data_IF_090070011270
#
_entry.id   IF_090070011270
#
_cell.length_a   1.000
_cell.length_b   1.000
_cell.length_c   1.000
_cell.angle_alpha   90.00
_cell.angle_beta   90.00
_cell.angle_gamma   90.00
#
_symmetry.space_group_name_H-M   'P 1'
#
loop_
_entity.id
_entity.type
_entity.pdbx_description
1 polymer ?
#
# COMPACT_ATOMS: atom_id res chain seq x y z
N UNK A 1 12.86 -13.72 24.54
CA UNK A 1 13.42 -14.00 23.27
C UNK A 1 12.69 -14.83 22.33
N UNK A 2 11.59 -14.52 21.30
CA UNK A 2 11.33 -15.29 20.76
C UNK A 2 12.45 -15.69 19.34
N UNK A 3 12.78 -17.13 19.14
CA UNK A 3 13.52 -17.25 18.16
C UNK A 3 12.34 -17.27 17.33
N UNK A 4 11.77 -16.80 16.42
CA UNK A 4 11.36 -16.70 15.35
C UNK A 4 11.93 -18.11 14.49
N UNK A 5 11.56 -19.50 14.48
CA UNK A 5 11.80 -20.37 13.34
C UNK A 5 11.12 -20.24 12.39
N UNK A 6 11.62 -19.19 11.76
CA UNK A 6 10.61 -19.19 9.84
C UNK A 6 11.41 -20.29 9.47
N UNK A 7 10.63 -21.53 9.12
CA UNK A 7 11.19 -22.28 8.25
C UNK A 7 11.84 -22.04 7.22
N UNK A 8 12.98 -22.52 6.71
CA UNK A 8 14.37 -22.86 6.20
C UNK A 8 14.16 -22.81 4.72
N UNK A 9 12.70 -22.15 4.40
CA UNK A 9 11.93 -22.65 2.96
C UNK A 9 11.01 -21.37 2.19
N UNK A 10 10.77 -20.39 3.31
CA UNK A 10 10.35 -19.33 2.17
C UNK A 10 11.81 -18.85 1.48
N UNK A 11 11.09 -18.37 0.22
CA UNK A 11 11.72 -17.99 -1.05
C UNK A 11 11.73 -16.62 -0.87
N UNK A 12 10.58 -16.07 -0.83
CA UNK A 12 10.85 -14.81 -0.80
C UNK A 12 10.30 -14.23 0.92
N UNK A 13 11.27 -13.07 0.94
CA UNK A 13 11.13 -12.26 2.50
C UNK A 13 10.27 -11.17 2.26
N UNK A 14 9.82 -10.69 1.12
CA UNK A 14 9.13 -9.40 0.66
C UNK A 14 8.48 -9.51 -0.56
N UNK A 15 7.16 -8.95 -0.03
CA UNK A 15 6.05 -9.24 -1.58
C UNK A 15 5.13 -7.99 -1.23
N UNK A 16 5.35 -7.22 -2.18
CA UNK A 16 4.41 -6.01 -2.53
C UNK A 16 3.70 -5.89 -3.41
N UNK A 17 2.80 -5.09 -4.26
CA UNK A 17 2.49 -4.61 -5.45
C UNK A 17 1.82 -3.44 -5.55
N UNK A 18 1.93 -2.95 -7.01
CA UNK A 18 1.61 -1.65 -7.42
C UNK A 18 1.08 -1.38 -8.47
N UNK A 19 0.49 -0.53 -8.56
CA UNK A 19 -0.40 0.12 -10.10
C UNK A 19 0.69 0.84 -10.43
N UNK A 20 1.36 0.56 -11.57
CA UNK A 20 2.13 1.08 -12.58
C UNK A 20 1.58 2.40 -13.84
N UNK A 21 1.08 3.15 -13.87
CA UNK A 21 0.01 3.95 -14.23
C UNK A 21 1.25 5.64 -15.00
N UNK A 22 1.81 6.22 -14.50
CA UNK A 22 2.74 7.31 -15.05
C UNK A 22 3.85 6.57 -16.05
N UNK A 23 3.88 7.01 -16.83
CA UNK A 23 5.31 6.59 -18.02
C UNK A 23 6.46 7.29 -17.75
N UNK A 24 6.45 8.28 -16.81
CA UNK A 24 7.69 8.90 -16.57
C UNK A 24 8.67 8.66 -15.81
N UNK A 25 7.62 7.84 -14.68
CA UNK A 25 8.56 7.44 -13.19
C UNK A 25 8.63 5.30 -13.73
N UNK A 26 9.92 5.76 -14.57
CA UNK A 26 10.23 4.13 -14.84
C UNK A 26 11.82 4.07 -14.66
N UNK A 27 11.96 4.87 -13.61
CA UNK A 27 13.83 5.29 -13.24
C UNK A 27 14.26 3.36 -12.43
N UNK A 28 13.38 2.29 -11.78
CA UNK A 28 13.51 1.12 -12.02
C UNK A 28 14.18 0.49 -12.72
N UNK A 29 13.18 0.28 -14.46
CA UNK A 29 13.87 -0.62 -15.22
C UNK A 29 15.09 0.04 -16.37
N UNK A 30 15.17 -0.62 -17.23
CA UNK A 30 16.18 -0.60 -18.07
C UNK A 30 16.21 0.57 -18.92
N UNK A 31 16.88 0.99 -19.35
CA UNK A 31 16.16 2.42 -20.35
C UNK A 31 16.05 1.95 -21.86
N UNK A 32 16.75 0.87 -22.23
CA UNK A 32 16.13 0.01 -23.43
C UNK A 32 14.44 -0.48 -23.42
N UNK A 33 14.15 -0.65 -21.86
CA UNK A 33 13.09 -1.48 -21.77
C UNK A 33 11.76 -0.07 -21.51
N UNK A 34 11.99 1.20 -21.25
CA UNK A 34 11.59 2.30 -20.58
C UNK A 34 10.44 2.48 -22.29
N UNK A 35 11.05 2.30 -23.19
CA UNK A 35 9.83 3.06 -24.32
C UNK A 35 8.77 2.04 -24.37
N UNK A 36 8.99 0.48 -24.84
CA UNK A 36 8.17 -0.35 -23.96
C UNK A 36 6.89 -0.52 -23.44
N UNK A 37 7.68 -0.03 -21.81
CA UNK A 37 6.61 -0.06 -20.81
C UNK A 37 5.88 1.02 -20.77
N UNK A 38 6.47 2.31 -21.32
CA UNK A 38 5.54 3.29 -21.45
C UNK A 38 4.08 3.00 -22.57
N UNK A 39 4.80 2.42 -23.47
CA UNK A 39 4.10 2.29 -24.51
C UNK A 39 2.30 1.36 -23.91
N UNK A 40 2.92 0.21 -23.11
CA UNK A 40 2.26 -0.79 -22.25
C UNK A 40 1.14 -0.06 -21.50
N UNK A 41 1.48 1.16 -20.79
CA UNK A 41 0.97 1.91 -20.10
C UNK A 41 -0.05 2.56 -20.54
N UNK A 42 0.38 3.69 -21.74
CA UNK A 42 -1.00 4.03 -22.66
C UNK A 42 -1.82 3.43 -23.37
N UNK A 43 -1.11 1.74 -23.80
CA UNK A 43 -1.93 1.02 -24.32
C UNK A 43 -3.33 0.46 -23.05
N UNK A 44 -2.65 -0.21 -21.99
CA UNK A 44 -3.99 -0.36 -21.10
C UNK A 44 -4.00 0.39 -19.88
N UNK A 45 -3.45 1.62 -19.39
CA UNK A 45 -4.11 2.56 -18.59
C UNK A 45 -3.32 2.22 -17.61
N UNK A 46 -3.34 1.29 -16.85
CA UNK A 46 -2.64 0.59 -15.74
C UNK A 46 -1.78 -1.02 -16.18
N UNK A 47 -0.63 -0.79 -15.29
CA UNK A 47 0.09 -2.48 -15.59
C UNK A 47 0.09 -2.59 -13.68
N UNK A 48 -0.42 -3.77 -13.41
CA UNK A 48 -0.07 -4.46 -12.20
C UNK A 48 1.74 -4.85 -11.74
N UNK A 49 1.95 -4.51 -10.94
CA UNK A 49 3.83 -4.68 -10.38
C UNK A 49 3.68 -5.31 -9.77
N UNK A 50 4.25 -6.54 -9.46
CA UNK A 50 4.65 -7.62 -8.29
C UNK A 50 6.01 -7.30 -7.94
N UNK A 51 6.26 -6.79 -6.52
CA UNK A 51 7.92 -6.40 -6.49
C UNK A 51 8.10 -7.49 -5.03
N UNK A 52 9.15 -8.07 -4.97
CA UNK A 52 9.55 -8.95 -4.23
C UNK A 52 10.76 -8.67 -3.98
N UNK A 53 11.49 -9.52 -2.75
CA UNK A 53 13.01 -9.59 -2.08
C UNK A 53 13.15 -10.88 -1.90
N UNK A 54 14.35 -11.17 -1.76
CA UNK A 54 14.79 -12.32 -1.30
C UNK A 54 16.09 -12.29 -1.14
N UNK A 55 16.18 -12.37 0.77
CA UNK A 55 17.43 -12.35 1.24
C UNK A 55 18.47 -13.35 0.93
N UNK A 56 19.59 -13.11 1.17
CA UNK A 56 20.79 -14.57 0.79
C UNK A 56 22.01 -13.92 1.32
N UNK A 57 22.75 -14.94 1.81
CA UNK A 57 24.15 -14.52 2.07
C UNK A 57 25.15 -15.27 1.24
N UNK A 58 26.43 -15.07 1.81
CA UNK A 58 27.23 -15.91 0.90
C UNK A 58 26.97 -17.63 0.65
N UNK A 59 26.37 -18.35 1.81
CA UNK A 59 26.18 -19.67 1.75
C UNK A 59 25.01 -19.91 0.51
N UNK A 60 23.81 -18.74 0.54
CA UNK A 60 22.99 -18.93 -0.40
C UNK A 60 22.53 -18.61 -1.74
N UNK A 61 23.88 -17.34 -2.01
CA UNK A 61 24.17 -16.84 -3.25
C UNK A 61 24.10 -17.28 -4.29
N UNK A 62 24.50 -18.50 -4.58
CA UNK A 62 24.61 -19.57 -5.95
C UNK A 62 23.17 -20.10 -5.76
N UNK A 63 22.40 -20.13 -5.04
CA UNK A 63 21.09 -20.81 -5.56
C UNK A 63 20.08 -19.59 -5.67
N UNK A 64 19.94 -18.60 -4.83
CA UNK A 64 18.92 -17.50 -4.52
C UNK A 64 18.35 -17.50 -6.37
N UNK A 65 18.78 -16.96 -7.33
CA UNK A 65 18.52 -16.49 -8.25
C UNK A 65 17.51 -17.96 -9.19
N UNK A 66 18.08 -19.11 -8.84
CA UNK A 66 17.21 -19.98 -9.54
C UNK A 66 16.29 -20.72 -8.55
N UNK A 67 16.43 -20.36 -7.67
CA UNK A 67 14.85 -20.64 -6.67
C UNK A 67 13.98 -19.37 -6.99
N UNK A 68 14.45 -18.27 -7.15
CA UNK A 68 13.30 -17.48 -7.92
C UNK A 68 12.98 -17.38 -9.08
N UNK A 69 13.69 -17.54 -10.32
CA UNK A 69 13.33 -18.22 -11.32
C UNK A 69 12.28 -19.30 -11.31
N UNK A 70 12.45 -20.25 -11.00
CA UNK A 70 11.31 -21.27 -10.28
C UNK A 70 10.60 -20.96 -10.02
N UNK A 71 10.21 -20.07 -8.63
CA UNK A 71 9.25 -19.34 -8.18
C UNK A 71 8.09 -18.99 -9.59
N UNK A 72 8.89 -18.03 -10.37
CA UNK A 72 7.61 -17.33 -10.90
C UNK A 72 7.32 -17.86 -12.41
N UNK A 73 8.04 -18.82 -12.61
CA UNK A 73 7.62 -19.92 -13.54
C UNK A 73 6.20 -20.36 -13.53
N UNK A 74 5.57 -20.32 -11.82
CA UNK A 74 4.33 -20.56 -12.28
C UNK A 74 3.65 -19.53 -12.70
N UNK A 75 3.79 -18.22 -12.64
CA UNK A 75 3.28 -16.78 -12.28
C UNK A 75 2.78 -16.77 -14.32
N UNK A 76 1.71 -16.10 -14.12
CA UNK A 76 1.07 -15.63 -15.26
C UNK A 76 1.54 -14.13 -15.32
N UNK A 77 2.57 -13.78 -16.03
CA UNK A 77 2.86 -12.63 -16.23
C UNK A 77 2.93 -11.89 -18.03
N UNK A 78 2.59 -10.64 -18.19
CA UNK A 78 2.85 -9.73 -19.36
C UNK A 78 4.05 -10.10 -19.89
N UNK A 79 5.31 -9.81 -19.19
CA UNK A 79 6.47 -8.88 -19.22
C UNK A 79 7.81 -9.55 -18.69
N UNK A 80 8.75 -9.17 -18.58
CA UNK A 80 10.21 -9.52 -18.23
C UNK A 80 10.06 -9.47 -16.96
N UNK A 81 10.76 -10.11 -16.13
CA UNK A 81 11.32 -9.88 -14.83
C UNK A 81 12.84 -9.67 -15.07
N UNK A 82 12.12 -8.02 -14.15
CA UNK A 82 13.39 -7.27 -13.46
C UNK A 82 14.31 -7.06 -12.26
N UNK A 83 15.36 -7.65 -12.27
CA UNK A 83 16.06 -7.51 -10.69
C UNK A 83 17.37 -6.86 -10.76
N UNK A 84 17.56 -6.19 -9.46
CA UNK A 84 18.20 -5.54 -9.06
C UNK A 84 19.27 -6.16 -7.95
N UNK A 85 20.38 -5.96 -7.57
CA UNK A 85 21.52 -6.98 -6.39
C UNK A 85 21.50 -5.80 -5.47
N UNK A 86 20.91 -5.40 -4.58
CA UNK A 86 21.89 -4.45 -3.56
C UNK A 86 21.64 -5.20 -2.34
N UNK A 87 22.64 -4.29 -1.36
CA UNK A 87 22.75 -4.79 0.20
C UNK A 87 21.24 -4.63 0.72
N UNK A 88 21.52 -5.14 1.95
CA UNK A 88 20.29 -5.12 3.25
C UNK A 88 19.85 -4.10 3.74
N UNK A 89 20.42 -3.04 3.67
CA UNK A 89 20.32 -1.81 4.30
C UNK A 89 19.62 -1.07 3.13
N UNK A 90 20.26 -1.15 1.84
CA UNK A 90 19.93 -0.14 0.68
C UNK A 90 18.61 -0.47 -0.29
N UNK A 91 18.07 -1.68 0.44
CA UNK A 91 16.94 -2.06 0.11
C UNK A 91 15.84 -1.68 0.99
N UNK A 92 16.56 -1.56 2.48
CA UNK A 92 15.33 -0.76 3.58
C UNK A 92 15.06 0.41 3.67
N UNK A 93 15.95 1.29 2.80
CA UNK A 93 16.34 2.29 3.18
C UNK A 93 16.19 2.78 1.52
N UNK A 94 15.28 2.04 0.56
CA UNK A 94 15.12 2.57 -0.57
C UNK A 94 14.20 3.76 -1.08
N UNK A 95 13.07 4.30 -0.41
CA UNK A 95 12.29 5.78 0.05
C UNK A 95 12.90 6.58 -0.06
N UNK A 96 14.10 6.32 0.78
CA UNK A 96 15.01 7.54 1.39
C UNK A 96 15.47 8.44 -0.16
N UNK A 97 16.01 8.04 -0.75
CA UNK A 97 16.31 8.46 -2.22
C UNK A 97 15.68 8.98 -2.67
N UNK A 98 14.06 8.34 -3.56
CA UNK A 98 13.33 9.37 -3.59
C UNK A 98 12.97 10.27 -2.81
N UNK A 99 12.97 10.18 -1.18
CA UNK A 99 12.75 11.25 -0.94
C UNK A 99 13.31 12.80 -0.79
N UNK A 100 15.00 12.91 -0.64
CA UNK A 100 16.25 13.69 -0.86
C UNK A 100 15.44 14.23 -2.46
N UNK A 101 14.95 13.41 -3.51
CA UNK A 101 14.87 14.17 -4.96
C UNK A 101 13.61 14.27 -4.78
N UNK A 102 12.45 14.51 -4.30
CA UNK A 102 11.26 15.42 -4.44
C UNK A 102 11.96 16.19 -2.78
N UNK A 103 12.11 16.65 -2.04
CA UNK A 103 12.73 17.75 -1.36
C UNK A 103 13.97 18.62 -2.30
N UNK A 104 14.36 17.97 -2.61
CA UNK A 104 15.34 19.04 -4.07
C UNK A 104 14.47 19.54 -5.34
N UNK A 105 13.30 18.87 -4.98
CA UNK A 105 12.39 19.66 -6.21
C UNK A 105 11.28 20.14 -5.55
N UNK A 106 11.45 20.66 -4.31
CA UNK A 106 10.65 21.47 -3.55
C UNK A 106 9.40 20.54 -3.88
N UNK A 107 9.12 19.36 -3.80
CA UNK A 107 7.57 18.58 -3.96
C UNK A 107 7.62 17.30 -2.56
N UNK A 108 8.18 17.29 -1.67
CA UNK A 108 8.54 16.65 -0.16
C UNK A 108 7.24 17.85 0.89
N UNK A 109 8.01 18.57 1.20
CA UNK A 109 6.93 19.62 1.80
C UNK A 109 5.74 20.23 1.26
N UNK A 110 4.64 19.52 0.69
CA UNK A 110 3.58 19.44 0.33
C UNK A 110 2.06 18.76 0.89
N UNK A 111 1.55 19.00 0.96
CA UNK A 111 0.35 18.53 1.45
C UNK A 111 -0.11 17.22 0.44
N UNK A 112 -0.24 15.91 1.05
CA UNK A 112 -0.61 14.62 1.46
C UNK A 112 -1.61 14.00 1.65
N UNK A 113 -2.71 13.93 0.55
CA UNK A 113 -4.15 13.72 0.86
C UNK A 113 -4.06 12.40 0.82
N UNK A 114 -3.16 11.57 1.33
CA UNK A 114 -3.85 10.06 1.46
C UNK A 114 -4.28 8.93 1.52
N UNK A 115 -4.81 8.17 1.04
CA UNK A 115 -5.69 7.14 1.38
C UNK A 115 -5.18 5.62 2.17
N UNK A 116 -5.35 5.07 2.54
CA UNK A 116 -4.67 4.09 3.34
C UNK A 116 -5.60 3.15 4.00
N UNK A 117 -6.02 2.18 2.83
CA UNK A 117 -7.33 1.24 3.29
C UNK A 117 -6.92 -0.42 2.94
N UNK A 118 -7.27 -1.25 4.82
CA UNK A 118 -7.19 -2.46 4.23
C UNK A 118 -8.41 -2.70 3.51
N UNK A 119 -8.48 -3.97 2.27
CA UNK A 119 -9.98 -4.33 1.38
C UNK A 119 -9.86 -5.44 1.77
N UNK A 120 -11.11 -6.32 1.98
CA UNK A 120 -11.17 -7.35 1.86
C UNK A 120 -11.12 -8.45 1.26
N UNK A 121 -10.15 -9.34 1.01
CA UNK A 121 -10.12 -10.13 -0.31
C UNK A 121 -11.04 -10.68 -0.80
N UNK A 122 -12.52 -10.81 -0.48
CA UNK A 122 -13.83 -10.62 -1.25
C UNK A 122 -14.32 -9.48 -1.95
N UNK A 123 -13.82 -8.96 -1.37
CA UNK A 123 -13.77 -7.39 -2.37
C UNK A 123 -13.23 -7.15 -3.71
N UNK A 124 -11.97 -7.17 -3.46
CA UNK A 124 -10.36 -6.73 -4.49
C UNK A 124 -11.05 -6.74 -5.68
N UNK A 125 -11.64 -7.97 -6.35
CA UNK A 125 -12.06 -7.92 -8.07
C UNK A 125 -12.99 -6.39 -8.09
N UNK A 126 -14.14 -6.33 -7.21
CA UNK A 126 -14.84 -5.07 -7.35
C UNK A 126 -14.45 -3.69 -7.38
N UNK A 127 -13.38 -3.70 -6.45
CA UNK A 127 -12.71 -2.70 -5.90
C UNK A 127 -11.81 -2.23 -7.01
N UNK A 128 -10.97 -3.47 -7.80
CA UNK A 128 -10.33 -2.82 -8.87
C UNK A 128 -11.27 -2.55 -10.12
N UNK A 129 -11.90 -2.92 -10.32
CA UNK A 129 -12.97 -3.07 -11.48
C UNK A 129 -14.04 -1.56 -10.82
N UNK A 130 -14.00 -0.89 -9.60
CA UNK A 130 -14.94 0.59 -9.59
C UNK A 130 -13.94 1.57 -9.23
N UNK A 131 -12.37 0.92 -8.19
CA UNK A 131 -11.83 2.38 -7.84
C UNK A 131 -10.51 2.35 -9.31
N UNK A 132 -9.66 1.85 -9.59
CA UNK A 132 -8.50 1.20 -10.19
C UNK A 132 -8.86 1.92 -11.74
N UNK A 133 -9.73 1.05 -12.30
CA UNK A 133 -10.38 1.44 -13.36
C UNK A 133 -11.50 1.91 -14.09
N UNK A 134 -12.14 2.47 -13.16
CA UNK A 134 -12.65 3.66 -12.94
C UNK A 134 -13.12 4.84 -12.46
N UNK A 135 -12.48 5.01 -11.13
CA UNK A 135 -11.97 6.18 -10.58
C UNK A 135 -11.05 6.50 -10.79
N UNK A 136 -9.48 5.95 -10.69
CA UNK A 136 -8.13 6.08 -10.77
C UNK A 136 -8.04 6.57 -12.45
N UNK A 137 -8.20 5.76 -13.54
CA UNK A 137 -8.10 5.80 -14.99
C UNK A 137 -8.76 6.77 -15.44
N UNK A 138 -9.21 7.65 -14.98
CA UNK A 138 -9.89 8.89 -15.00
C UNK A 138 -9.28 10.44 -15.16
N UNK A 139 -8.53 9.65 -13.74
CA UNK A 139 -7.72 10.97 -13.02
C UNK A 139 -6.14 11.30 -14.03
N UNK A 140 -5.83 12.69 -14.10
CA UNK A 140 -4.60 12.57 -14.84
C UNK A 140 -3.19 12.60 -13.44
N UNK A 141 -2.98 11.65 -12.94
CA UNK A 141 -2.44 11.89 -11.35
C UNK A 141 -0.64 12.00 -12.49
N UNK A 142 -0.20 13.11 -11.70
CA UNK A 142 1.46 13.32 -12.21
C UNK A 142 2.16 12.97 -10.40
N UNK A 143 3.24 12.13 -10.57
CA UNK A 143 3.41 11.53 -9.26
C UNK A 143 2.93 11.35 -8.16
N UNK A 144 2.66 10.14 -8.58
CA UNK A 144 1.35 8.83 -7.14
C UNK A 144 1.86 7.77 -7.11
N UNK A 145 2.10 7.24 -5.97
CA UNK A 145 2.49 5.90 -6.02
C UNK A 145 0.87 5.24 -5.45
N UNK A 146 0.56 4.14 -5.97
CA UNK A 146 -0.37 3.17 -5.75
C UNK A 146 0.11 2.26 -5.24
N UNK A 147 -0.44 1.69 -4.52
CA UNK A 147 0.50 0.73 -3.68
C UNK A 147 -1.31 -0.51 -3.64
N UNK A 148 -1.04 -2.06 -3.97
CA UNK A 148 -1.76 -3.23 -3.49
C UNK A 148 -1.28 -4.64 -3.49
N UNK A 149 -1.46 -5.20 -2.07
CA UNK A 149 -0.46 -6.37 -1.59
C UNK A 149 -1.76 -6.87 -0.76
N UNK A 150 -1.49 -8.26 -0.42
CA UNK A 150 -1.86 -9.22 0.31
C UNK A 150 -1.47 -8.76 1.94
N UNK A 151 -2.06 -9.29 2.63
CA UNK A 151 -1.66 -9.22 3.86
C UNK A 151 -2.53 -10.44 4.74
N UNK A 152 -1.63 -11.11 5.76
CA UNK A 152 -2.05 -11.94 6.76
C UNK A 152 -2.34 -11.88 8.04
N UNK A 153 -3.07 -11.27 8.74
CA UNK A 153 -3.12 -11.11 10.43
C UNK A 153 -3.84 -11.85 11.42
N UNK A 154 -3.82 -12.12 12.16
CA UNK A 154 -4.16 -12.91 13.57
C UNK A 154 -4.54 -12.20 14.59
N UNK A 155 -3.37 -11.53 15.34
CA UNK A 155 -3.59 -11.40 16.48
C UNK A 155 -2.93 -9.91 17.16
N UNK A 156 -4.15 -8.37 16.66
CA UNK A 156 -3.46 -7.08 17.12
C UNK A 156 -4.92 -5.95 17.21
N UNK A 157 -4.48 -5.17 18.17
CA UNK A 157 -5.25 -4.22 18.10
C UNK A 157 -5.23 -3.48 16.81
N UNK A 158 -4.78 -3.55 15.95
CA UNK A 158 -5.27 -2.46 14.45
C UNK A 158 -6.60 -3.57 13.81
N UNK A 159 -7.09 -2.41 13.81
CA UNK A 159 -8.77 -2.68 12.83
C UNK A 159 -8.61 -3.01 11.55
N UNK A 160 -8.68 -4.57 11.23
CA UNK A 160 -8.49 -5.19 9.93
C UNK A 160 -10.01 -5.98 9.73
N UNK A 161 -10.12 -6.17 8.23
CA UNK A 161 -10.80 -6.18 7.48
C UNK A 161 -11.20 -7.76 8.40
N UNK A 162 -12.55 -8.66 8.46
CA UNK A 162 -12.66 -9.61 9.01
C UNK A 162 -12.75 -10.79 8.34
N UNK A 163 -11.04 -10.85 7.32
CA UNK A 163 -11.04 -11.74 6.77
C UNK A 163 -9.46 -12.63 6.66
N UNK A 164 -9.25 -13.46 6.92
CA UNK A 164 -7.84 -14.50 6.55
C UNK A 164 -6.56 -13.45 6.24
N UNK A 165 -6.94 -13.24 4.64
CA UNK A 165 -6.07 -12.73 4.03
C UNK A 165 -7.49 -11.29 3.52
N UNK A 166 -6.36 -9.85 3.60
CA UNK A 166 -7.21 -8.71 2.75
C UNK A 166 -5.64 -7.66 2.22
N UNK A 167 -6.38 -7.01 1.62
CA UNK A 167 -4.99 -6.31 1.06
C UNK A 167 -4.93 -5.11 1.43
N UNK A 168 -3.87 -4.56 1.50
CA UNK A 168 -2.81 -2.93 1.99
C UNK A 168 -3.59 -2.39 0.41
N UNK A 169 -4.53 -1.18 0.62
CA UNK A 169 -4.62 -0.49 -0.74
C UNK A 169 -4.31 1.25 -0.19
N UNK A 170 -3.58 1.47 -0.93
CA UNK A 170 -2.69 2.71 -0.31
C UNK A 170 -2.83 3.66 -1.69
N UNK A 171 -2.63 5.11 -1.43
CA UNK A 171 -3.34 6.24 -2.24
C UNK A 171 -2.25 7.12 -1.68
N UNK A 172 -1.03 6.78 -2.53
CA UNK A 172 0.36 7.92 -2.09
C UNK A 172 0.38 9.23 -2.66
N UNK A 173 -0.99 10.08 -2.72
CA UNK A 173 -0.81 11.39 -3.56
C UNK A 173 -0.09 12.63 -3.30
N UNK A 174 0.38 13.02 -4.09
CA UNK A 174 0.90 14.57 -3.43
C UNK A 174 0.17 15.83 -3.85
N UNK A 175 -0.27 16.84 -3.68
CA UNK A 175 -0.72 17.89 -4.37
C UNK A 175 -0.12 19.59 -3.34
N UNK A 176 -0.45 20.02 -4.59
CA UNK A 176 -0.16 21.32 -4.38
C UNK A 176 -1.17 21.96 -3.31
N UNK A 177 -0.16 22.98 -2.74
CA UNK A 177 -1.31 24.12 -1.65
C UNK A 177 -2.86 24.72 -2.21
N UNK A 178 -3.05 24.49 -3.52
CA UNK A 178 -4.27 25.27 -4.15
C UNK A 178 -5.30 23.98 -4.66
N UNK A 179 -4.69 22.81 -4.45
CA UNK A 179 -5.56 21.59 -5.41
C UNK A 179 -6.21 20.60 -4.30
N UNK A 180 -5.51 20.40 -3.41
CA UNK A 180 -5.53 19.35 -2.39
C UNK A 180 -7.08 18.71 -2.08
N UNK A 181 -7.46 19.62 -2.64
CA UNK A 181 -9.28 19.28 -2.19
C UNK A 181 -10.15 18.16 -3.50
N UNK A 182 -9.12 18.42 -4.56
CA UNK A 182 -9.39 17.51 -5.79
C UNK A 182 -8.85 15.85 -5.41
N UNK A 183 -8.13 15.73 -4.61
CA UNK A 183 -7.84 14.82 -3.98
C UNK A 183 -8.40 14.03 -3.21
N UNK A 184 -9.09 15.24 -2.23
CA UNK A 184 -9.97 14.54 -1.35
C UNK A 184 -11.18 14.17 -1.67
N UNK A 185 -11.99 15.17 -2.64
CA UNK A 185 -13.48 14.82 -3.20
C UNK A 185 -12.91 13.54 -3.99
N UNK A 186 -11.73 12.83 -4.83
CA UNK A 186 -11.48 11.35 -5.11
C UNK A 186 -11.29 10.02 -3.84
N UNK A 187 -10.73 10.80 -2.69
CA UNK A 187 -10.98 9.60 -1.46
C UNK A 187 -12.27 9.78 -1.16
N UNK A 188 -13.08 10.45 -1.41
CA UNK A 188 -14.70 10.57 -1.08
C UNK A 188 -15.29 9.78 -1.97
N UNK A 189 -15.02 9.78 -3.15
CA UNK A 189 -15.48 9.20 -4.18
C UNK A 189 -15.10 7.54 -4.00
N UNK A 190 -13.88 7.09 -3.36
CA UNK A 190 -13.18 6.17 -3.67
C UNK A 190 -14.05 5.28 -2.42
N UNK A 191 -14.45 5.95 -1.17
CA UNK A 191 -14.80 5.71 -0.17
C UNK A 191 -16.80 5.01 -0.41
N UNK A 192 -17.49 6.11 -1.04
CA UNK A 192 -18.53 6.13 -1.17
C UNK A 192 -19.00 5.11 -1.91
N UNK A 193 -17.50 4.86 -2.68
CA UNK A 193 -18.07 3.67 -3.73
C UNK A 193 -17.94 2.27 -3.06
N UNK A 194 -17.06 2.26 -2.00
CA UNK A 194 -16.98 1.01 -1.20
C UNK A 194 -17.62 0.55 -0.55
N UNK A 195 -18.88 1.19 0.32
CA UNK A 195 -19.65 1.74 0.84
C UNK A 195 -21.47 0.93 -0.33
N UNK A 196 -21.44 1.79 -0.92
CA UNK A 196 -22.54 1.39 -1.98
C UNK A 196 -22.35 0.36 -2.67
N UNK A 197 -20.79 -0.32 -3.30
CA UNK A 197 -20.10 -1.89 -3.36
C UNK A 197 -20.27 -3.02 -2.40
N UNK A 198 -20.62 -2.38 -0.90
CA UNK A 198 -20.74 -3.50 0.19
C UNK A 198 -19.57 -3.60 0.92
N UNK A 199 -18.39 -2.84 0.21
CA UNK A 199 -17.03 -3.80 0.45
C UNK A 199 -16.45 -3.27 1.75
N UNK A 200 -16.72 -3.50 2.52
CA UNK A 200 -16.10 -2.94 3.75
C UNK A 200 -14.71 -3.08 4.94
N UNK A 201 -13.97 -1.85 3.64
CA UNK A 201 -12.53 -1.25 3.92
C UNK A 201 -12.77 -1.07 5.08
N UNK A 202 -11.40 -1.19 5.97
CA UNK A 202 -11.19 0.13 7.06
C UNK A 202 -10.12 0.71 6.91
N UNK A 203 -9.53 1.76 7.54
CA UNK A 203 -9.27 3.19 6.95
C UNK A 203 -7.50 2.75 7.92
N UNK A 204 -6.68 2.60 7.33
CA UNK A 204 -5.55 2.52 8.05
C UNK A 204 -4.71 3.97 7.73
N UNK A 205 -4.10 4.24 9.33
CA UNK A 205 -3.75 5.90 9.47
C UNK A 205 -4.56 6.91 8.97
N UNK A 206 -6.31 6.55 9.02
CA UNK A 206 -7.07 7.34 8.19
C UNK A 206 -7.55 8.13 9.39
N UNK A 207 -8.59 9.29 9.33
CA UNK A 207 -8.77 10.09 9.78
C UNK A 207 -10.94 10.02 10.01
N UNK A 208 -11.22 10.11 10.98
CA UNK A 208 -12.58 10.06 11.35
C UNK A 208 -13.26 11.40 12.24
N UNK A 209 -14.24 12.35 11.57
CA UNK A 209 -14.61 13.00 12.24
C UNK A 209 -15.39 13.14 13.35
N UNK A 210 -15.57 12.11 13.61
CA UNK A 210 -16.79 12.09 14.85
C UNK A 210 -16.44 10.50 15.81
N UNK A 211 -17.05 10.34 17.19
CA UNK A 211 -17.18 9.47 17.78
C UNK A 211 -17.75 8.23 17.01
N UNK A 212 -19.05 8.19 16.09
CA UNK A 212 -19.90 7.12 15.87
C UNK A 212 -18.68 6.64 15.02
N UNK A 213 -18.50 7.50 14.06
CA UNK A 213 -17.59 6.75 12.64
C UNK A 213 -16.51 6.12 13.44
N UNK A 214 -15.86 6.65 14.49
CA UNK A 214 -14.66 5.40 15.68
C UNK A 214 -15.40 4.48 16.13
N UNK A 215 -16.90 3.92 16.16
CA UNK A 215 -17.45 3.26 16.99
C UNK A 215 -17.40 2.62 15.86
N UNK A 216 -17.95 2.99 14.54
CA UNK A 216 -17.89 2.21 13.27
C UNK A 216 -16.99 1.29 12.81
N UNK A 217 -15.76 2.41 13.10
CA UNK A 217 -14.71 1.94 12.94
C UNK A 217 -14.15 0.75 13.56
N UNK A 218 -13.86 0.82 14.62
CA UNK A 218 -13.58 -0.06 15.67
C UNK A 218 -14.49 -1.85 15.70
N UNK A 219 -16.10 -1.19 15.34
CA UNK A 219 -16.94 -1.71 15.50
C UNK A 219 -16.61 -2.55 16.75
N UNK A 220 -16.89 -4.45 17.07
CA UNK A 220 -17.01 -5.14 18.13
C UNK A 220 -15.45 -4.83 18.71
N UNK A 221 -14.63 -4.71 18.47
CA UNK A 221 -13.68 -3.76 19.10
C UNK A 221 -13.31 -2.84 20.12
N UNK A 222 -14.72 -2.34 19.90
CA UNK A 222 -14.95 -0.68 20.20
C UNK A 222 -14.83 -0.48 21.92
N UNK A 223 -15.67 -1.66 23.02
CA UNK A 223 -15.51 -2.09 23.77
C UNK A 223 -14.33 -2.45 24.61
N UNK A 224 -13.27 -3.34 24.17
CA UNK A 224 -12.28 -3.77 24.44
C UNK A 224 -11.52 -2.49 24.25
N UNK A 225 -11.25 -1.25 23.58
CA UNK A 225 -10.52 -0.28 23.10
C UNK A 225 -11.17 0.33 23.89
N UNK A 226 -12.06 1.02 24.63
CA UNK A 226 -12.58 2.01 25.27
C UNK A 226 -11.92 1.44 27.00
N UNK A 227 -12.43 0.38 27.16
CA UNK A 227 -12.15 -0.66 28.84
C UNK A 227 -10.26 -0.30 28.91
N UNK A 228 -9.47 -0.35 27.28
CA UNK A 228 -7.89 -0.12 27.80
C UNK A 228 -7.72 1.38 27.69
N UNK A 229 -8.27 2.45 27.01
CA UNK A 229 -8.43 3.86 27.19
C UNK A 229 -8.36 4.67 28.61
N UNK A 230 -9.55 3.79 29.34
CA UNK A 230 -9.83 3.88 30.66
C UNK A 230 -8.92 3.32 31.63
N UNK A 231 -8.87 2.43 31.17
CA UNK A 231 -7.17 1.48 32.18
C UNK A 231 -6.17 2.55 32.19
N UNK A 232 -5.90 2.66 31.01
CA UNK A 232 -4.12 3.40 30.39
C UNK A 232 -3.93 5.09 30.59
N UNK A 233 -5.56 5.10 30.02
CA UNK A 233 -5.41 7.23 29.89
C UNK A 233 -6.53 7.49 30.56
N UNK A 234 -7.12 7.50 31.66
CA UNK A 234 -8.11 7.95 32.18
C UNK A 234 -8.53 9.23 32.30
N UNK A 235 -7.69 10.19 31.93
CA UNK A 235 -8.07 11.68 31.63
C UNK A 235 -8.09 12.18 30.39
N UNK A 236 -8.10 11.20 29.89
CA UNK A 236 -7.97 11.60 27.81
C UNK A 236 -6.90 12.29 27.78
N UNK A 237 -5.46 12.38 28.03
CA UNK A 237 -4.70 13.71 27.50
C UNK A 237 -3.94 12.93 26.38
N UNK A 238 -3.56 11.14 26.10
CA UNK A 238 -3.08 11.04 25.25
C UNK A 238 -3.60 10.70 24.07
N UNK A 239 -2.99 11.41 22.61
CA UNK A 239 -3.38 11.57 21.37
C UNK A 239 -4.57 12.21 21.13
N UNK A 240 -4.51 13.79 21.25
CA UNK A 240 -5.91 14.34 21.43
C UNK A 240 -6.18 14.66 19.71
N UNK A 241 -5.22 14.70 19.02
CA UNK A 241 -5.10 14.90 17.62
C UNK A 241 -5.81 13.63 16.56
N UNK A 242 -6.13 12.33 17.05
CA UNK A 242 -6.86 11.35 16.60
C UNK A 242 -8.27 11.21 17.30
N UNK A 243 -8.78 12.66 17.98
CA UNK A 243 -10.31 12.84 17.89
C UNK A 243 -11.02 11.54 18.52
N UNK A 244 -10.89 10.32 19.58
CA UNK A 244 -11.33 9.30 19.20
C UNK A 244 -12.27 10.08 20.90
N UNK A 245 -11.54 10.41 22.23
CA UNK A 245 -12.27 10.70 23.08
C UNK A 245 -12.13 12.12 23.37
N UNK A 246 -11.85 12.96 22.50
CA UNK A 246 -11.74 14.45 22.75
C UNK A 246 -12.61 15.20 21.73
#
# INVERSE_FOLDING_TARGET
MAVNERSSGEILNFLEGQLLMDPNSLDFYPREDRPRIAYLIKQYGILYVLETASYYDDSTKHSVDKKLHQLFKSLSYLSDIYSKNVTYVEFLDRVHTGELVLHENGLWDVPHPWLNLFTPKSGIQAFNNGVFKKILLKQNFTASTFLVYPIWDDNMSAVIPDEEIFYTTEFLLSSGFNNWQVFDNINKEILEFCDKAGIKVKKYLGYHDSKEEWINHFGSKWKTFQDRKNQFDPKMILSPGQKIFN
#
